data_IF_719312955736
#
_entry.id   IF_719312955736
#
_cell.length_a   1.000
_cell.length_b   1.000
_cell.length_c   1.000
_cell.angle_alpha   90.00
_cell.angle_beta   90.00
_cell.angle_gamma   90.00
#
_symmetry.space_group_name_H-M   'P 1'
#
loop_
_entity.id
_entity.type
_entity.pdbx_description
1 polymer ?
#
# COMPACT_ATOMS: atom_id res chain seq x y z
N UNK A 1 20.38 -7.15 15.95
CA UNK A 1 21.02 -6.30 15.10
C UNK A 1 19.90 -5.73 14.17
N UNK A 2 20.48 -4.45 13.79
CA UNK A 2 18.93 -3.24 12.92
C UNK A 2 19.38 -3.99 11.89
N UNK A 3 17.94 -3.62 11.26
CA UNK A 3 17.80 -4.50 9.50
C UNK A 3 18.02 -3.29 8.59
N UNK A 4 18.15 -3.47 7.31
CA UNK A 4 18.71 -2.31 6.36
C UNK A 4 17.53 -1.44 6.22
N UNK A 5 15.88 -1.65 6.63
CA UNK A 5 15.26 -0.48 6.46
C UNK A 5 15.11 0.19 7.58
N UNK A 6 15.54 0.06 8.73
CA UNK A 6 15.84 0.54 9.79
C UNK A 6 16.53 2.09 9.59
N UNK A 7 17.37 2.06 8.63
CA UNK A 7 17.74 3.53 8.10
C UNK A 7 16.96 4.24 7.42
N UNK A 8 15.85 3.78 7.08
CA UNK A 8 14.87 4.57 6.81
C UNK A 8 13.88 5.18 7.52
N UNK A 9 13.89 5.10 8.67
CA UNK A 9 12.99 5.72 9.40
C UNK A 9 13.04 6.98 9.69
N UNK A 10 14.39 7.92 9.86
CA UNK A 10 13.90 9.45 10.58
C UNK A 10 13.39 10.30 9.05
N UNK A 11 13.82 9.14 8.06
CA UNK A 11 13.15 10.06 7.03
C UNK A 11 11.59 9.74 6.84
N UNK A 12 10.74 8.86 7.29
CA UNK A 12 9.52 8.46 7.55
C UNK A 12 9.69 9.32 8.52
N UNK A 13 10.01 9.49 9.73
CA UNK A 13 9.81 10.12 10.78
C UNK A 13 9.17 11.82 10.59
N UNK A 14 9.88 12.00 9.64
CA UNK A 14 9.68 13.40 8.79
C UNK A 14 8.43 13.54 7.76
N UNK A 15 8.60 12.94 7.23
CA UNK A 15 7.36 12.82 6.03
C UNK A 15 6.18 12.14 6.81
N UNK A 16 5.64 11.72 7.80
CA UNK A 16 4.51 11.57 8.43
C UNK A 16 3.91 13.21 9.22
N UNK A 17 4.93 14.11 9.67
CA UNK A 17 4.36 14.75 10.24
C UNK A 17 3.52 15.69 8.88
N UNK A 18 4.09 16.13 7.75
CA UNK A 18 4.07 16.45 6.41
C UNK A 18 2.49 16.39 5.18
N UNK A 19 2.83 14.78 5.33
CA UNK A 19 2.05 14.46 3.83
C UNK A 19 0.70 13.84 4.59
N UNK A 20 0.46 13.48 5.91
CA UNK A 20 -1.15 12.56 6.32
C UNK A 20 -1.27 14.08 6.72
N UNK A 21 -0.69 15.16 7.45
CA UNK A 21 -1.44 16.17 7.71
C UNK A 21 -2.81 17.02 6.79
N UNK A 22 -2.66 16.40 5.03
CA UNK A 22 -3.52 17.09 4.16
C UNK A 22 -4.20 16.54 3.54
N UNK A 23 -4.13 15.09 3.98
CA UNK A 23 -5.65 14.09 3.40
C UNK A 23 -6.73 14.31 4.10
N UNK A 24 -7.30 15.41 3.45
CA UNK A 24 -9.11 15.76 3.35
C UNK A 24 -9.60 14.29 3.01
N UNK A 25 -11.20 13.81 3.65
CA UNK A 25 -11.89 13.27 3.33
C UNK A 25 -12.50 13.23 1.89
N UNK A 26 -12.63 14.65 1.18
CA UNK A 26 -12.86 14.72 -0.06
C UNK A 26 -11.98 14.04 -1.28
N UNK A 27 -10.50 14.07 -0.66
CA UNK A 27 -9.42 13.30 -1.54
C UNK A 27 -9.36 12.19 -1.53
N UNK A 28 -10.11 11.54 -0.42
CA UNK A 28 -10.20 9.39 -0.21
C UNK A 28 -11.24 9.37 -1.35
N UNK A 29 -12.34 10.17 -1.45
CA UNK A 29 -13.33 9.29 -1.91
C UNK A 29 -13.46 9.28 -3.47
N UNK A 30 -12.30 9.98 -4.30
CA UNK A 30 -11.45 10.34 -5.46
C UNK A 30 -10.31 9.02 -5.73
N UNK A 31 -9.98 8.73 -4.67
CA UNK A 31 -8.98 7.84 -4.48
C UNK A 31 -9.41 6.43 -5.16
N UNK A 32 -9.06 5.66 -6.22
CA UNK A 32 -9.27 5.06 -6.99
C UNK A 32 -8.26 3.57 -6.30
N UNK A 33 -7.36 3.73 -5.40
CA UNK A 33 -6.65 2.82 -5.03
C UNK A 33 -7.26 2.43 -3.95
N UNK A 34 -7.50 3.27 -2.91
CA UNK A 34 -8.57 3.31 -1.83
C UNK A 34 -9.74 2.22 -1.70
N UNK A 35 -10.30 2.82 -2.97
CA UNK A 35 -11.72 2.12 -3.75
C UNK A 35 -11.52 0.66 -3.90
N UNK A 36 -10.31 0.39 -4.35
CA UNK A 36 -10.20 -1.02 -5.12
C UNK A 36 -9.60 -1.69 -4.26
N UNK A 37 -8.75 -1.24 -2.94
CA UNK A 37 -8.41 -2.16 -1.68
C UNK A 37 -9.13 -2.39 -1.07
N UNK A 38 -10.18 -1.44 -0.81
CA UNK A 38 -11.24 -1.40 0.26
C UNK A 38 -12.24 -2.94 -0.50
N UNK A 39 -12.77 -2.53 -1.61
CA UNK A 39 -13.41 -3.88 -2.41
C UNK A 39 -12.96 -4.93 -2.26
N UNK A 40 -11.43 -5.30 -2.74
CA UNK A 40 -10.93 -6.68 -2.40
C UNK A 40 -10.97 -7.26 -0.83
N UNK A 41 -10.50 -6.22 0.11
CA UNK A 41 -10.19 -6.50 1.43
C UNK A 41 -11.79 -6.96 1.74
N UNK A 42 -13.13 -6.02 1.74
CA UNK A 42 -14.01 -6.76 1.98
C UNK A 42 -14.60 -8.46 1.47
N UNK A 43 -13.99 -8.97 0.37
CA UNK A 43 -14.18 -10.20 -0.07
C UNK A 43 -13.38 -11.16 0.23
N UNK A 44 -12.47 -10.95 1.64
CA UNK A 44 -11.86 -11.65 2.63
C UNK A 44 -12.48 -11.14 3.81
N UNK A 45 -13.54 -10.75 4.39
CA UNK A 45 -13.98 -10.57 5.52
C UNK A 45 -15.08 -11.20 5.58
N UNK A 46 -15.63 -11.89 6.72
CA UNK A 46 -14.95 -11.78 7.84
C UNK A 46 -13.67 -12.53 8.16
N UNK A 47 -13.34 -12.02 8.91
CA UNK A 47 -11.75 -13.03 9.90
C UNK A 47 -11.82 -13.05 11.11
N UNK A 48 -10.65 -13.71 12.14
CA UNK A 48 -10.50 -13.70 13.40
C UNK A 48 -9.57 -12.37 13.56
N UNK A 49 -7.88 -12.48 13.05
CA UNK A 49 -7.08 -11.79 12.95
C UNK A 49 -6.58 -10.70 11.57
N UNK A 50 -6.83 -9.64 11.95
CA UNK A 50 -6.02 -8.65 10.62
C UNK A 50 -4.97 -7.77 10.78
N UNK A 51 -3.73 -7.59 10.01
CA UNK A 51 -3.15 -6.86 10.35
C UNK A 51 -2.90 -5.58 9.14
N UNK A 52 -2.91 -4.62 9.00
CA UNK A 52 -1.74 -4.14 8.04
C UNK A 52 -0.57 -3.87 8.63
N UNK A 53 0.08 -4.16 7.55
CA UNK A 53 1.74 -4.24 7.53
C UNK A 53 2.12 -2.74 6.79
N UNK A 54 2.66 -1.73 7.07
CA UNK A 54 3.06 -0.60 6.82
C UNK A 54 1.17 0.30 6.72
N UNK A 55 0.98 0.54 7.67
CA UNK A 55 -0.30 1.12 7.66
C UNK A 55 -0.80 2.44 7.69
N UNK A 56 0.22 3.12 7.53
CA UNK A 56 -0.01 4.30 6.93
C UNK A 56 -0.52 5.52 8.05
N UNK A 57 -1.21 6.05 7.40
CA UNK A 57 -2.20 7.19 8.23
C UNK A 57 -3.72 6.25 8.89
N UNK A 58 -3.52 4.69 8.79
CA UNK A 58 -4.65 4.06 9.45
C UNK A 58 -5.94 3.98 8.56
N UNK A 59 -5.78 4.56 7.16
CA UNK A 59 -6.84 4.34 6.37
C UNK A 59 -7.90 3.46 6.55
N UNK A 60 -7.10 2.37 6.01
CA UNK A 60 -7.61 0.81 5.74
C UNK A 60 -8.23 0.24 7.38
N UNK A 61 -7.49 0.10 8.01
CA UNK A 61 -8.00 -0.19 9.47
C UNK A 61 -9.39 0.89 9.76
N UNK A 62 -9.41 2.05 9.66
CA UNK A 62 -10.92 2.94 9.72
C UNK A 62 -11.65 2.28 9.03
N UNK A 63 -11.50 1.95 7.60
CA UNK A 63 -12.94 1.19 6.74
C UNK A 63 -13.24 -0.01 7.34
N UNK A 64 -12.66 -0.55 7.90
CA UNK A 64 -13.53 -2.14 8.62
C UNK A 64 -14.65 -1.81 9.23
N UNK A 65 -14.89 -0.94 9.62
CA UNK A 65 -16.17 -0.23 10.68
C UNK A 65 -17.39 -0.32 9.14
N UNK A 66 -16.79 0.53 7.77
CA UNK A 66 -17.73 1.02 7.07
C UNK A 66 -18.16 -0.59 5.99
N UNK A 67 -17.03 -1.49 6.19
CA UNK A 67 -16.91 -2.76 5.54
C UNK A 67 -18.31 -3.45 6.40
N UNK A 68 -18.96 -2.85 7.25
CA UNK A 68 -19.27 -3.92 8.05
C UNK A 68 -19.02 -5.41 9.16
N UNK A 69 -17.51 -5.10 8.71
CA UNK A 69 -17.29 -6.21 9.92
C UNK A 69 -15.60 -5.56 10.39
N UNK A 70 -15.69 -5.19 11.84
CA UNK A 70 -14.57 -5.76 12.81
C UNK A 70 -13.86 -6.78 13.32
N UNK A 71 -12.62 -7.18 12.61
CA UNK A 71 -12.05 -8.64 13.63
C UNK A 71 -12.26 -8.39 14.97
N UNK A 72 -12.15 -9.61 15.32
CA UNK A 72 -11.71 -9.25 17.05
C UNK A 72 -10.09 -8.71 17.72
N UNK A 73 -9.05 -9.29 16.30
CA UNK A 73 -8.22 -8.56 16.87
C UNK A 73 -7.77 -8.29 15.56
N UNK A 74 -7.13 -6.67 15.38
CA UNK A 74 -6.94 -5.97 14.63
C UNK A 74 -5.50 -5.03 15.00
N UNK A 75 -4.39 -5.18 14.02
CA UNK A 75 -3.40 -5.06 14.20
C UNK A 75 -3.15 -3.97 13.20
N UNK A 76 -1.73 -2.80 13.40
CA UNK A 76 -0.98 -2.04 12.39
C UNK A 76 -0.07 -1.77 12.82
N UNK A 77 1.10 -1.76 11.79
CA UNK A 77 2.04 -1.51 11.94
C UNK A 77 2.91 -0.46 11.07
N UNK A 78 3.68 0.20 11.67
CA UNK A 78 4.65 1.11 10.44
C UNK A 78 5.85 1.40 11.33
N UNK A 79 6.93 1.79 10.60
CA UNK A 79 7.94 2.30 10.75
C UNK A 79 8.27 3.56 11.67
N UNK A 80 7.41 4.56 11.58
CA UNK A 80 7.40 5.74 12.19
C UNK A 80 6.45 5.91 13.07
N UNK A 81 6.99 6.61 14.23
CA UNK A 81 5.82 6.71 15.44
C UNK A 81 4.64 7.68 15.13
N UNK A 82 5.28 9.14 14.44
CA UNK A 82 4.19 10.13 13.65
C UNK A 82 3.43 9.81 12.90
N UNK A 83 3.41 8.62 12.29
CA UNK A 83 2.35 7.76 11.23
C UNK A 83 1.61 7.11 12.21
N UNK A 84 2.26 6.37 13.09
CA UNK A 84 1.17 5.34 14.02
C UNK A 84 0.29 6.41 14.82
N UNK A 85 0.81 7.88 14.98
CA UNK A 85 -0.29 8.56 15.83
C UNK A 85 -1.29 9.13 14.86
N UNK A 86 -0.89 9.23 13.62
CA UNK A 86 -1.85 9.42 12.30
C UNK A 86 -3.11 8.43 12.42
N UNK A 87 -2.88 7.12 12.41
CA UNK A 87 -2.67 5.96 11.95
C UNK A 87 -4.34 5.58 13.76
N UNK A 88 -3.60 6.23 14.68
CA UNK A 88 -4.13 6.04 16.01
C UNK A 88 -5.90 7.07 15.83
N UNK A 89 -5.47 7.93 15.94
CA UNK A 89 -6.53 9.08 15.30
C UNK A 89 -7.46 8.35 14.04
N UNK A 90 -7.03 7.93 13.15
CA UNK A 90 -8.21 7.55 12.16
C UNK A 90 -8.84 6.36 12.97
N UNK A 91 -8.49 5.37 13.75
CA UNK A 91 -9.24 4.18 14.01
C UNK A 91 -10.19 4.67 14.77
N UNK A 92 -9.59 5.54 16.00
CA UNK A 92 -10.45 5.81 17.25
C UNK A 92 -11.72 6.57 16.53
N UNK A 93 -11.52 7.38 15.72
CA UNK A 93 -12.37 8.40 15.24
C UNK A 93 -13.49 6.94 14.29
N UNK A 94 -12.95 5.92 14.14
CA UNK A 94 -14.07 4.85 13.38
C UNK A 94 -15.00 4.39 14.27
N UNK A 95 -14.66 4.52 15.27
CA UNK A 95 -14.45 3.28 16.61
C UNK A 95 -13.90 1.76 16.20
N UNK A 96 -12.95 1.69 15.58
CA UNK A 96 -11.81 0.29 15.63
C UNK A 96 -10.67 0.41 16.45
N UNK A 97 -10.70 -0.66 17.50
CA UNK A 97 -9.79 -1.05 18.20
C UNK A 97 -8.77 -1.63 17.48
N UNK A 98 -7.41 -1.06 17.72
CA UNK A 98 -6.33 -1.54 16.51
C UNK A 98 -5.40 -1.56 17.56
N UNK A 99 -4.76 -2.91 17.25
CA UNK A 99 -3.23 -2.73 18.11
C UNK A 99 -2.18 -1.97 17.14
N UNK A 100 -1.58 -0.67 17.53
CA UNK A 100 -0.59 -0.16 16.80
C UNK A 100 0.26 -0.23 17.41
N UNK A 101 1.55 -1.10 15.88
CA UNK A 101 3.08 -1.20 16.55
C UNK A 101 3.98 -0.73 15.74
N UNK A 102 5.18 -0.14 15.98
CA UNK A 102 6.33 0.45 15.60
C UNK A 102 7.43 -1.01 15.17
N UNK A 103 7.15 -1.10 13.84
CA UNK A 103 7.80 -1.99 13.52
C UNK A 103 8.20 -1.99 12.00
N UNK A 104 9.35 -2.89 11.91
CA UNK A 104 10.35 -2.84 10.59
C UNK A 104 10.19 -4.19 10.04
N UNK A 105 9.00 -4.25 8.78
CA UNK A 105 8.43 -5.24 7.92
C UNK A 105 9.11 -6.41 7.83
N UNK A 106 10.36 -6.11 7.61
CA UNK A 106 11.90 -6.93 7.88
C UNK A 106 11.99 -7.71 9.34
N UNK A 107 11.10 -7.75 10.30
CA UNK A 107 11.03 -8.11 11.20
C UNK A 107 9.94 -8.04 12.36
N UNK A 108 9.01 -8.53 11.78
CA UNK A 108 7.44 -8.07 12.62
C UNK A 108 7.47 -8.41 14.35
N UNK A 109 6.92 -8.05 15.08
CA UNK A 109 7.57 -8.44 16.61
C UNK A 109 5.83 -9.01 17.08
N UNK A 110 5.31 -10.37 16.36
CA UNK A 110 4.21 -10.88 16.22
C UNK A 110 5.08 -12.63 16.24
N UNK A 111 4.03 -13.21 16.81
CA UNK A 111 4.51 -14.79 16.83
C UNK A 111 4.52 -15.17 15.25
N UNK A 112 4.23 -16.36 14.79
CA UNK A 112 4.00 -17.24 13.61
C UNK A 112 2.71 -17.17 14.03
N UNK A 113 2.05 -17.40 12.50
CA UNK A 113 0.63 -18.28 12.36
C UNK A 113 -0.42 -16.80 13.31
N UNK A 114 -0.58 -16.05 13.48
CA UNK A 114 -0.89 -14.98 13.97
C UNK A 114 -1.91 -14.26 13.39
N UNK A 115 -2.29 -14.01 12.06
CA UNK A 115 -2.89 -13.42 11.32
C UNK A 115 -3.90 -14.56 10.19
N UNK A 116 -5.35 -14.22 9.95
CA UNK A 116 -6.05 -14.70 9.27
C UNK A 116 -5.96 -14.42 7.78
N UNK A 117 -5.81 -12.63 7.86
CA UNK A 117 -5.35 -11.65 6.65
C UNK A 117 -4.51 -10.24 6.73
N UNK A 118 -3.49 -10.49 6.20
CA UNK A 118 -2.54 -9.43 5.99
C UNK A 118 -2.45 -8.94 5.09
N UNK A 119 -3.20 -7.49 5.21
CA UNK A 119 -2.60 -6.26 4.15
C UNK A 119 -0.97 -5.31 4.16
N UNK A 120 -0.78 -5.40 3.19
CA UNK A 120 0.64 -4.42 2.82
C UNK A 120 0.65 -3.78 1.13
N UNK A 121 -0.02 -2.94 1.62
CA UNK A 121 -0.65 -1.83 0.53
C UNK A 121 0.68 -0.69 0.30
N UNK A 122 1.27 -0.72 -0.65
CA UNK A 122 2.33 0.55 -1.16
C UNK A 122 3.48 0.69 -0.27
N UNK A 123 4.21 -0.49 0.47
CA UNK A 123 5.33 -0.35 1.49
C UNK A 123 6.47 -1.24 0.62
N UNK A 124 6.21 -2.36 -0.57
CA UNK A 124 7.01 -3.63 -0.57
C UNK A 124 8.21 -2.61 -1.48
N UNK A 125 8.02 -1.85 -2.32
CA UNK A 125 8.40 -0.87 -3.04
C UNK A 125 9.75 0.06 -2.94
N UNK A 126 9.73 -0.05 -1.12
CA UNK A 126 10.71 0.95 -0.61
C UNK A 126 11.12 0.19 0.61
N UNK A 127 11.04 -0.95 0.57
CA UNK A 127 12.21 -1.99 1.35
C UNK A 127 13.50 -2.35 0.90
N UNK A 128 14.46 -1.99 1.52
CA UNK A 128 15.80 -2.60 1.39
C UNK A 128 16.03 -3.72 1.13
N UNK A 129 15.08 -4.49 2.18
CA UNK A 129 15.32 -5.98 1.82
C UNK A 129 13.62 -6.18 1.77
N UNK A 130 13.10 -6.59 0.40
CA UNK A 130 12.01 -6.72 -0.01
C UNK A 130 11.15 -8.37 0.62
N UNK A 131 12.84 -8.95 0.34
CA UNK A 131 12.78 -11.03 0.34
C UNK A 131 12.63 -11.41 1.71
N UNK A 132 13.20 -10.50 2.66
CA UNK A 132 13.15 -10.65 3.99
C UNK A 132 11.55 -9.96 4.50
N UNK A 133 11.84 -9.14 4.17
CA UNK A 133 9.86 -8.49 4.83
C UNK A 133 8.96 -9.32 3.99
N UNK A 134 8.45 -10.22 2.95
CA UNK A 134 7.79 -11.07 2.30
C UNK A 134 7.78 -12.56 3.12
N UNK A 135 9.28 -12.62 3.84
CA UNK A 135 9.00 -14.03 4.48
C UNK A 135 8.89 -13.80 5.84
N UNK A 136 9.03 -12.41 6.44
CA UNK A 136 8.09 -12.34 7.94
C UNK A 136 6.86 -12.28 7.88
N UNK A 137 6.19 -11.65 6.54
CA UNK A 137 4.57 -11.78 6.27
C UNK A 137 4.17 -12.62 6.03
N UNK A 138 5.12 -14.02 5.48
CA UNK A 138 4.71 -15.52 5.28
C UNK A 138 4.46 -16.03 6.90
N UNK A 139 5.24 -15.49 7.69
CA UNK A 139 5.85 -15.98 9.54
C UNK A 139 4.91 -15.79 10.25
N UNK A 140 4.00 -14.48 9.72
CA UNK A 140 3.01 -13.88 11.24
C UNK A 140 1.63 -14.88 10.45
N UNK A 141 1.72 -14.57 8.96
CA UNK A 141 0.44 -15.45 8.32
C UNK A 141 -0.02 -16.74 9.00
N UNK A 142 -1.38 -16.99 9.04
CA UNK A 142 -1.76 -18.45 9.51
C UNK A 142 -1.71 -19.26 8.33
N UNK A 143 -1.46 -20.65 8.19
CA UNK A 143 -1.38 -21.37 7.16
C UNK A 143 -2.85 -21.13 6.56
N UNK A 144 -3.40 -21.26 5.16
CA UNK A 144 -4.71 -20.70 4.86
C UNK A 144 -4.76 -19.60 4.84
N UNK A 145 -4.28 -18.75 5.17
CA UNK A 145 -4.56 -17.22 5.62
C UNK A 145 -3.65 -16.59 4.41
N UNK A 146 -4.76 -15.63 3.97
CA UNK A 146 -5.18 -14.72 3.06
C UNK A 146 -3.43 -13.35 3.31
N UNK A 147 -2.79 -13.24 1.96
CA UNK A 147 -1.91 -12.11 2.10
C UNK A 147 -2.78 -10.88 0.91
N UNK A 148 -3.18 -9.91 1.14
CA UNK A 148 -3.50 -8.85 -0.06
C UNK A 148 -2.00 -7.58 -0.06
N UNK A 149 -1.11 -7.49 -1.05
CA UNK A 149 -0.15 -6.67 -1.18
C UNK A 149 -0.39 -6.38 -2.61
N UNK A 150 -0.21 -4.78 -2.23
CA UNK A 150 -0.05 -3.92 -3.75
C UNK A 150 1.31 -3.04 -3.86
N UNK A 151 2.01 -3.30 -5.06
CA UNK A 151 2.85 -2.04 -5.67
C UNK A 151 2.62 -1.22 -6.56
N UNK A 152 3.85 -0.24 -6.93
CA UNK A 152 3.90 0.03 -7.96
C UNK A 152 4.43 -1.14 -8.69
N UNK A 153 3.77 -0.83 -10.14
CA UNK A 153 3.78 -1.44 -11.34
C UNK A 153 4.79 -1.54 -12.35
N UNK A 154 5.63 -1.25 -12.88
CA UNK A 154 6.95 -1.07 -13.66
C UNK A 154 6.34 -1.40 -15.38
N UNK A 155 5.39 -2.32 -15.74
CA UNK A 155 4.54 -2.38 -16.81
C UNK A 155 3.53 -1.19 -17.00
N UNK A 156 3.34 -0.45 -16.54
CA UNK A 156 2.49 0.75 -16.63
C UNK A 156 2.98 1.57 -18.05
N UNK A 157 2.56 1.31 -19.46
CA UNK A 157 3.27 1.95 -20.66
C UNK A 157 2.11 3.02 -20.67
N UNK A 158 0.34 2.85 -20.23
CA UNK A 158 -0.39 4.25 -20.48
C UNK A 158 0.89 5.40 -19.74
N UNK A 159 0.09 4.81 -18.82
CA UNK A 159 1.05 6.31 -17.40
C UNK A 159 2.25 6.75 -18.10
N UNK A 160 2.90 6.05 -18.62
CA UNK A 160 4.62 6.22 -19.05
C UNK A 160 4.43 7.02 -19.97
N UNK A 161 3.43 6.52 -21.31
CA UNK A 161 2.94 6.98 -22.14
C UNK A 161 2.33 8.86 -22.15
N UNK A 162 1.52 8.78 -21.15
CA UNK A 162 0.37 10.34 -20.78
C UNK A 162 1.54 10.99 -20.19
N UNK A 163 2.24 10.49 -19.34
CA UNK A 163 3.33 11.50 -18.55
C UNK A 163 4.72 12.14 -19.15
N UNK A 164 5.03 10.84 -20.03
CA UNK A 164 6.39 11.10 -20.70
C UNK A 164 6.52 12.32 -21.75
N UNK A 165 5.91 13.03 -22.60
CA UNK A 165 5.22 14.05 -23.01
C UNK A 165 6.15 15.76 -21.99
N UNK A 166 5.29 15.08 -20.99
CA UNK A 166 5.46 16.35 -19.58
C UNK A 166 6.52 16.72 -19.07
N UNK A 167 6.86 15.47 -18.99
CA UNK A 167 8.23 15.16 -18.36
C UNK A 167 9.24 15.96 -18.98
N UNK A 168 9.42 15.88 -20.16
CA UNK A 168 10.32 16.07 -20.89
C UNK A 168 9.90 17.58 -20.75
N UNK A 169 9.17 18.53 -21.12
CA UNK A 169 8.76 19.51 -21.29
C UNK A 169 8.98 20.24 -20.06
N UNK A 170 8.84 19.72 -18.69
CA UNK A 170 9.60 20.34 -17.29
C UNK A 170 11.09 20.51 -17.33
N UNK A 171 11.61 19.51 -17.82
CA UNK A 171 12.70 19.49 -17.94
C UNK A 171 13.63 20.17 -19.04
N UNK A 172 12.86 20.36 -19.68
CA UNK A 172 13.66 21.71 -21.05
C UNK A 172 13.32 23.20 -20.29
N UNK A 173 11.76 23.21 -19.87
CA UNK A 173 11.74 24.68 -19.56
C UNK A 173 12.43 25.02 -18.56
N UNK A 174 13.24 23.93 -17.47
CA UNK A 174 13.85 24.19 -16.31
C UNK A 174 12.60 24.86 -15.55
N UNK A 175 11.61 24.81 -15.06
CA UNK A 175 11.35 25.23 -14.34
C UNK A 175 11.72 24.69 -12.76
N UNK A 176 12.86 26.22 -12.29
CA UNK A 176 13.04 26.14 -10.71
C UNK A 176 11.96 26.53 -10.20
N UNK A 177 11.46 25.19 -9.59
CA UNK A 177 10.61 24.85 -7.62
C UNK A 177 10.03 23.70 -7.81
N UNK A 178 10.62 22.75 -8.24
CA UNK A 178 10.45 21.47 -7.47
C UNK A 178 10.99 21.19 -6.49
N UNK A 179 10.76 21.10 -5.21
CA UNK A 179 11.01 21.08 -3.56
C UNK A 179 11.71 19.59 -3.78
N UNK A 180 13.21 19.51 -3.63
CA UNK A 180 13.74 18.53 -3.10
C UNK A 180 13.15 17.52 -2.74
N UNK A 181 12.44 16.59 -3.97
CA UNK A 181 11.76 15.21 -3.23
C UNK A 181 13.10 14.76 -2.70
N UNK A 182 13.32 13.81 -0.84
CA UNK A 182 13.61 13.30 -0.43
C UNK A 182 13.84 12.07 -1.15
N UNK A 183 15.20 11.62 -1.72
CA UNK A 183 14.79 10.63 -2.95
C UNK A 183 14.98 8.97 -1.82
N UNK A 184 13.73 8.80 -1.86
CA UNK A 184 13.63 6.61 -1.10
C UNK A 184 13.78 6.16 -2.04
N UNK A 185 14.25 4.84 -1.43
CA UNK A 185 14.66 3.72 -2.26
C UNK A 185 13.14 3.64 -3.04
N UNK A 186 12.99 3.42 -4.49
CA UNK A 186 11.68 3.17 -5.32
C UNK A 186 11.79 2.19 -5.94
N UNK A 187 11.62 0.74 -5.77
CA UNK A 187 11.28 0.03 -6.82
C UNK A 187 9.86 -0.27 -7.51
N UNK A 188 9.92 -0.10 -8.83
CA UNK A 188 8.52 -0.56 -9.30
C UNK A 188 8.92 -2.20 -9.97
N UNK A 189 7.62 -2.41 -10.09
CA UNK A 189 7.89 -4.10 -10.03
C UNK A 189 7.43 -4.63 -11.23
N UNK A 190 7.91 -5.72 -11.86
CA UNK A 190 6.71 -6.54 -13.40
C UNK A 190 6.20 -7.32 -12.67
N UNK A 191 4.95 -7.67 -13.07
CA UNK A 191 4.13 -8.94 -12.64
C UNK A 191 4.48 -10.03 -12.27
N UNK A 192 5.64 -11.15 -13.55
CA UNK A 192 6.01 -11.73 -13.11
C UNK A 192 7.29 -12.05 -12.34
N UNK A 193 7.63 -10.82 -12.23
CA UNK A 193 8.72 -10.51 -11.08
C UNK A 193 8.55 -11.31 -9.71
N UNK A 194 7.45 -9.96 -9.39
CA UNK A 194 6.99 -10.23 -8.36
C UNK A 194 6.09 -11.45 -7.96
N UNK A 195 5.60 -12.09 -8.61
CA UNK A 195 4.43 -13.12 -8.17
C UNK A 195 6.01 -14.15 -8.56
N UNK A 196 7.31 -14.07 -8.54
CA UNK A 196 8.21 -15.23 -8.52
C UNK A 196 8.89 -14.76 -6.88
N UNK A 197 8.59 -13.50 -6.77
CA UNK A 197 8.96 -13.39 -4.91
C UNK A 197 8.36 -14.15 -4.39
N UNK A 198 6.96 -13.45 -4.12
CA UNK A 198 6.42 -13.83 -3.52
C UNK A 198 6.09 -15.33 -3.67
N UNK A 199 6.00 -16.42 -4.42
CA UNK A 199 6.38 -17.79 -4.54
C UNK A 199 7.80 -18.16 -3.79
N UNK A 200 8.78 -17.86 -4.12
CA UNK A 200 9.72 -18.04 -3.27
C UNK A 200 9.98 -17.40 -1.78
N UNK A 201 9.05 -16.65 -1.57
CA UNK A 201 8.58 -16.21 -0.26
C UNK A 201 7.76 -17.55 0.52
N UNK A 202 7.13 -18.71 0.03
CA UNK A 202 6.14 -19.56 0.17
C UNK A 202 4.88 -19.22 0.64
N UNK A 203 4.45 -18.04 -0.65
CA UNK A 203 3.27 -18.03 -1.36
C UNK A 203 2.64 -18.46 -2.38
N UNK A 204 1.46 -18.69 -2.73
CA UNK A 204 0.37 -19.30 -3.88
C UNK A 204 -0.22 -18.15 -3.88
N UNK A 205 -0.02 -17.47 -5.40
CA UNK A 205 -0.83 -16.48 -5.82
C UNK A 205 -2.11 -16.98 -6.39
N UNK A 206 -2.89 -16.37 -5.66
CA UNK A 206 -4.74 -16.59 -6.44
C UNK A 206 -5.40 -15.71 -7.32
N UNK A 207 -4.31 -14.34 -7.09
CA UNK A 207 -5.27 -13.57 -8.04
C UNK A 207 -3.93 -12.31 -8.48
N UNK A 208 -3.64 -11.81 -9.24
CA UNK A 208 -2.93 -10.84 -9.62
C UNK A 208 -3.79 -10.16 -11.14
N UNK A 209 -3.61 -8.67 -10.39
CA UNK A 209 -4.28 -7.84 -11.15
C UNK A 209 -3.48 -6.47 -11.05
N UNK A 210 -3.73 -5.07 -12.51
CA UNK A 210 -3.39 -4.71 -12.55
C UNK A 210 -4.76 -3.34 -12.57
N UNK A 211 -4.69 -1.88 -11.70
CA UNK A 211 -5.30 -1.27 -11.74
C UNK A 211 -4.95 0.09 -12.13
N UNK A 212 -5.95 0.96 -12.04
CA UNK A 212 -5.43 2.78 -12.08
C UNK A 212 -4.98 3.34 -12.90
N UNK A 213 -5.05 4.38 -13.83
CA UNK A 213 -4.69 5.39 -14.23
C UNK A 213 -4.36 6.80 -14.06
N UNK A 214 -3.23 6.55 -13.50
CA UNK A 214 -2.60 8.01 -12.95
C UNK A 214 -1.79 9.06 -14.02
N UNK A 215 -2.78 10.28 -14.13
CA UNK A 215 -2.29 11.34 -14.75
C UNK A 215 -1.63 12.28 -13.77
N UNK A 216 0.03 12.54 -13.63
CA UNK A 216 0.36 13.14 -12.47
C UNK A 216 0.09 15.14 -12.59
N UNK A 217 -0.51 15.40 -11.41
CA UNK A 217 -0.72 17.19 -11.61
C UNK A 217 -2.37 16.66 -12.91
N UNK A 218 -3.07 16.39 -12.80
CA UNK A 218 -4.19 15.92 -14.21
C UNK A 218 -5.46 17.18 -12.76
N UNK A 219 -5.99 17.74 -14.14
CA UNK A 219 -7.64 18.33 -13.49
C UNK A 219 -8.52 17.37 -12.52
N UNK A 220 -9.12 17.37 -11.91
CA UNK A 220 -10.18 16.57 -10.74
C UNK A 220 -10.70 15.42 -11.78
N UNK A 221 -11.23 16.97 -13.01
CA UNK A 221 -12.14 16.33 -14.20
C UNK A 221 -11.67 15.07 -14.73
N UNK A 222 -10.62 14.65 -14.95
CA UNK A 222 -9.63 14.55 -15.94
C UNK A 222 -9.55 12.75 -15.00
N UNK A 223 -8.99 13.38 -13.86
CA UNK A 223 -8.94 11.86 -12.80
C UNK A 223 -10.11 11.44 -12.69
N UNK A 224 -11.19 12.00 -12.57
CA UNK A 224 -12.29 11.09 -12.68
C UNK A 224 -12.84 10.32 -13.31
N UNK A 225 -12.63 11.15 -15.07
CA UNK A 225 -12.74 10.94 -15.77
C UNK A 225 -11.75 8.96 -16.34
N UNK A 226 -10.67 8.92 -16.07
CA UNK A 226 -9.44 8.16 -15.89
C UNK A 226 -10.06 6.43 -14.43
N UNK A 227 -10.27 7.28 -13.46
CA UNK A 227 -11.21 6.62 -12.71
C UNK A 227 -12.23 5.47 -13.12
N UNK A 228 -13.14 6.74 -13.54
CA UNK A 228 -14.02 6.06 -14.56
C UNK A 228 -14.37 4.71 -15.58
N UNK A 229 -13.03 5.41 -16.59
CA UNK A 229 -12.44 4.25 -17.44
C UNK A 229 -11.96 3.10 -16.94
N UNK A 230 -11.38 2.92 -15.84
CA UNK A 230 -10.60 1.99 -15.17
C UNK A 230 -11.19 0.97 -14.21
N UNK A 231 -12.83 1.34 -13.85
CA UNK A 231 -13.93 0.77 -13.74
C UNK A 231 -14.73 -0.08 -14.36
N UNK A 232 -14.92 0.55 -15.58
CA UNK A 232 -15.42 0.21 -16.80
C UNK A 232 -14.62 -0.96 -16.88
N UNK A 233 -13.47 -0.78 -17.41
CA UNK A 233 -12.34 -1.77 -17.98
C UNK A 233 -12.25 -3.29 -16.66
N UNK A 234 -12.37 -3.08 -15.36
CA UNK A 234 -12.24 -3.96 -14.38
C UNK A 234 -10.70 -4.26 -14.19
N UNK A 235 -10.17 -5.58 -13.84
CA UNK A 235 -8.64 -5.69 -13.78
C UNK A 235 -7.98 -5.84 -14.96
N UNK A 236 -7.11 -5.04 -15.50
CA UNK A 236 -6.28 -5.06 -16.33
C UNK A 236 -4.80 -5.44 -16.99
N UNK A 237 -4.39 -5.67 -17.53
CA UNK A 237 -3.06 -5.32 -17.53
C UNK A 237 -1.78 -4.23 -17.86
N UNK A 238 -2.45 -2.63 -17.56
CA UNK A 238 -2.23 -1.94 -17.87
C UNK A 238 -1.95 -0.85 -17.10
N UNK A 239 -2.58 -0.95 -16.03
CA UNK A 239 -2.35 -0.10 -14.80
C UNK A 239 -0.79 0.26 -13.93
N UNK A 240 -1.24 1.50 -13.37
CA UNK A 240 0.17 1.65 -12.45
C UNK A 240 0.34 0.69 -11.07
N UNK A 241 -0.93 0.45 -10.50
CA UNK A 241 -0.73 -0.68 -9.50
C UNK A 241 -1.17 -1.72 -10.22
N UNK A 242 0.01 -2.56 -8.94
CA UNK A 242 -0.04 -4.22 -8.78
C UNK A 242 -0.58 -4.82 -7.56
N UNK A 243 -2.11 -5.63 -7.89
CA UNK A 243 -2.30 -5.65 -6.71
C UNK A 243 -2.13 -7.09 -6.83
N UNK A 244 -1.94 -7.56 -5.52
CA UNK A 244 -1.42 -9.32 -5.94
C UNK A 244 -2.41 -9.87 -4.67
N UNK A 245 -3.32 -11.34 -4.53
CA UNK A 245 -3.93 -11.63 -3.50
C UNK A 245 -3.13 -13.22 -3.66
N UNK A 246 -2.71 -13.56 -2.30
CA UNK A 246 -1.88 -14.79 -1.90
C UNK A 246 -2.58 -15.68 -0.82
N UNK A 247 -1.91 -16.79 -0.65
CA UNK A 247 -2.44 -17.93 -0.07
C UNK A 247 -1.31 -18.20 0.90
N UNK A 248 -1.26 -18.25 2.10
CA UNK A 248 -0.02 -19.05 2.90
C UNK A 248 0.43 -20.47 2.70
#
# INVERSE_FOLDING_TARGET
>A
MSKPSDALRPVYEQRGALEYAHVTDSSRALDRKFERITEVLAELLPCEALLDAGCGDGRYLAALRSLGHVPPRVAGTDIADSILATAASATDAAGVPAELVRANLEELPFEGETFDVILCTQVIEHLLDPIQALRELRRVLRTGGVLLITTDHRGNRVSRFLNGPRALLVRLLRVRGHRRRVHFPHRDFERDEFSGMLRAAGFSVRRSETFRFHLTDAPTVIQRLLNAIDRRLGPHGLGDILLVVCEA
#
